data_IF_334353754162
#
_entry.id   IF_334353754162
#
_cell.length_a   1.000
_cell.length_b   1.000
_cell.length_c   1.000
_cell.angle_alpha   90.00
_cell.angle_beta   90.00
_cell.angle_gamma   90.00
#
_symmetry.space_group_name_H-M   'P 1'
#
loop_
_entity.id
_entity.type
_entity.pdbx_description
1 polymer ?
#
# COMPACT_ATOMS: atom_id res chain seq x y z
N UNK A 1 19.89 -9.35 -56.07
CA UNK A 1 19.55 -8.89 -54.66
C UNK A 1 17.88 -8.40 -54.64
N UNK A 2 16.82 -8.50 -55.36
CA UNK A 2 15.34 -8.66 -54.87
C UNK A 2 14.90 -9.01 -53.82
N UNK A 3 15.37 -10.46 -53.34
CA UNK A 3 14.82 -11.36 -52.43
C UNK A 3 15.61 -10.47 -50.99
N UNK A 4 16.61 -10.33 -50.91
CA UNK A 4 16.81 -9.63 -49.51
C UNK A 4 16.30 -8.36 -49.14
N UNK A 5 15.82 -7.59 -50.37
CA UNK A 5 15.11 -6.53 -49.71
C UNK A 5 13.53 -6.76 -49.50
N UNK A 6 12.77 -7.96 -50.26
CA UNK A 6 11.56 -8.17 -49.33
C UNK A 6 11.45 -8.50 -48.12
N UNK A 7 12.59 -9.50 -47.82
CA UNK A 7 12.48 -10.44 -46.48
C UNK A 7 12.99 -9.21 -45.67
N UNK A 8 13.28 -7.86 -45.54
CA UNK A 8 13.74 -7.04 -44.53
C UNK A 8 12.62 -5.63 -44.38
N UNK A 9 11.57 -5.70 -45.78
CA UNK A 9 10.38 -5.34 -45.38
C UNK A 9 9.23 -6.00 -45.04
N UNK A 10 9.42 -7.15 -44.84
CA UNK A 10 8.20 -7.81 -44.10
C UNK A 10 8.45 -8.14 -42.52
N UNK A 11 10.36 -8.31 -42.56
CA UNK A 11 10.75 -8.07 -40.95
C UNK A 11 10.21 -6.58 -40.23
N UNK A 12 10.45 -5.89 -41.31
CA UNK A 12 10.08 -4.33 -40.38
C UNK A 12 8.78 -4.00 -40.25
N UNK A 13 7.76 -4.70 -41.42
CA UNK A 13 6.00 -4.91 -40.90
C UNK A 13 5.87 -5.38 -39.61
N UNK A 14 6.17 -6.81 -39.26
CA UNK A 14 6.41 -7.42 -38.22
C UNK A 14 6.95 -6.61 -37.12
N UNK A 15 7.98 -5.54 -37.07
CA UNK A 15 8.76 -4.76 -35.62
C UNK A 15 7.33 -3.72 -35.38
N UNK A 16 7.04 -3.28 -36.72
CA UNK A 16 6.31 -2.36 -36.49
C UNK A 16 4.61 -2.60 -35.93
N UNK A 17 4.20 -3.92 -36.13
CA UNK A 17 3.19 -4.59 -35.98
C UNK A 17 3.21 -5.03 -34.18
N UNK A 18 3.96 -5.64 -34.01
CA UNK A 18 4.79 -5.89 -32.72
C UNK A 18 4.78 -3.83 -31.76
N UNK A 19 5.04 -3.43 -32.13
CA UNK A 19 5.10 -1.89 -31.47
C UNK A 19 3.89 -1.55 -31.11
N UNK A 20 2.94 -1.21 -32.97
CA UNK A 20 1.12 -1.08 -32.52
C UNK A 20 0.66 -1.56 -31.40
N UNK A 21 1.06 -2.94 -31.13
CA UNK A 21 0.38 -3.84 -30.45
C UNK A 21 0.30 -3.31 -29.15
N UNK A 22 1.93 -2.89 -28.41
CA UNK A 22 2.38 -2.64 -27.60
C UNK A 22 1.49 -1.25 -26.94
N UNK A 23 1.60 -0.45 -27.78
CA UNK A 23 1.12 1.06 -27.46
C UNK A 23 -0.52 1.08 -27.16
N UNK A 24 -0.95 -0.19 -28.31
CA UNK A 24 -2.60 -0.36 -28.12
C UNK A 24 -3.21 -1.28 -26.91
N UNK A 25 -2.15 -2.16 -25.99
CA UNK A 25 -2.77 -2.53 -25.13
C UNK A 25 -2.29 -2.78 -23.94
N UNK A 26 -1.59 -1.52 -23.56
CA UNK A 26 -1.22 -1.12 -22.66
C UNK A 26 -1.96 0.34 -22.69
N UNK A 27 -2.73 0.60 -21.63
CA UNK A 27 -3.36 1.31 -21.47
C UNK A 27 -2.40 3.20 -20.97
N UNK A 28 -1.82 2.91 -19.57
CA UNK A 28 -0.81 3.81 -19.18
C UNK A 28 0.62 3.48 -19.58
N UNK A 29 0.85 2.98 -20.61
CA UNK A 29 2.32 2.52 -20.99
C UNK A 29 3.63 3.11 -20.33
N UNK A 30 3.68 4.93 -20.01
CA UNK A 30 4.49 5.56 -19.55
C UNK A 30 4.65 5.07 -17.91
N UNK A 31 3.77 4.65 -17.44
CA UNK A 31 3.47 4.94 -15.62
C UNK A 31 3.37 3.51 -15.46
N UNK A 32 2.90 2.76 -16.10
CA UNK A 32 2.75 0.97 -15.89
C UNK A 32 3.16 0.81 -14.66
N UNK A 33 4.76 0.75 -15.35
CA UNK A 33 5.65 0.23 -14.20
C UNK A 33 5.78 0.55 -12.24
N UNK A 34 5.70 1.86 -12.67
CA UNK A 34 5.33 2.37 -11.12
C UNK A 34 3.54 2.18 -10.68
N UNK A 35 2.24 2.20 -11.49
CA UNK A 35 1.20 1.75 -11.05
C UNK A 35 1.81 0.20 -11.01
N UNK A 36 2.03 -0.67 -11.51
CA UNK A 36 2.34 -2.06 -10.58
C UNK A 36 2.60 -2.22 -9.87
N UNK A 37 3.74 -1.41 -10.01
CA UNK A 37 5.06 -1.56 -7.88
C UNK A 37 4.14 -0.87 -6.53
N UNK A 38 3.48 -0.04 -7.24
CA UNK A 38 2.23 0.52 -6.18
C UNK A 38 1.43 -0.18 -5.77
N UNK A 39 0.72 -1.22 -6.80
CA UNK A 39 -0.24 -2.18 -6.69
C UNK A 39 0.10 -3.65 -6.06
N UNK A 40 1.86 -4.14 -6.30
CA UNK A 40 2.40 -4.85 -5.77
C UNK A 40 2.78 -4.62 -4.13
N UNK A 41 3.08 -3.31 -4.44
CA UNK A 41 3.31 -2.97 -2.43
C UNK A 41 2.08 -3.15 -1.60
N UNK A 42 0.84 -2.97 -1.97
CA UNK A 42 -0.37 -2.54 -1.23
C UNK A 42 -1.07 -4.11 -1.54
N UNK A 43 -1.03 -5.00 -2.67
CA UNK A 43 -1.93 -5.93 -2.73
C UNK A 43 -1.16 -7.13 -2.38
N UNK A 44 0.22 -7.69 -2.64
CA UNK A 44 0.93 -8.54 -2.59
C UNK A 44 1.04 -9.63 -1.18
N UNK A 45 0.80 -10.77 -1.68
CA UNK A 45 0.85 -11.32 -0.06
C UNK A 45 2.18 -11.84 0.13
N UNK A 46 3.39 -11.91 -0.31
CA UNK A 46 4.60 -12.15 -0.12
C UNK A 46 5.32 -10.96 0.67
N UNK A 47 5.81 -9.69 0.06
CA UNK A 47 6.21 -7.90 0.52
C UNK A 47 5.53 -7.29 0.68
N UNK A 48 4.00 -7.58 0.48
CA UNK A 48 2.69 -6.31 0.58
C UNK A 48 2.94 -5.37 2.32
N UNK A 49 2.64 -4.28 2.01
CA UNK A 49 1.87 -3.82 3.24
C UNK A 49 1.87 -4.59 4.21
N UNK A 50 0.79 -5.60 4.19
CA UNK A 50 0.70 -6.20 4.83
C UNK A 50 1.48 -7.45 5.75
N UNK A 51 2.01 -7.97 4.97
CA UNK A 51 3.23 -8.61 5.85
C UNK A 51 4.37 -7.51 6.88
N UNK A 52 4.62 -6.53 5.76
CA UNK A 52 5.42 -5.81 6.56
C UNK A 52 4.96 -5.40 8.13
N UNK A 53 3.63 -4.92 7.89
CA UNK A 53 3.13 -4.29 9.62
C UNK A 53 3.13 -5.92 9.92
N UNK A 54 2.99 -7.17 9.70
CA UNK A 54 3.03 -8.42 10.62
C UNK A 54 4.58 -8.93 11.12
N UNK A 55 5.49 -8.16 10.66
CA UNK A 55 6.94 -9.22 10.52
C UNK A 55 7.43 -8.66 11.61
N UNK A 56 6.85 -7.96 12.46
CA UNK A 56 7.54 -7.70 13.65
C UNK A 56 6.36 -8.12 14.88
N UNK A 57 5.77 -8.74 14.76
CA UNK A 57 4.64 -9.52 15.67
C UNK A 57 5.66 -10.66 16.21
N UNK A 58 5.35 -10.74 17.46
CA UNK A 58 4.48 -9.79 18.84
C UNK A 58 5.74 -8.88 19.00
N UNK A 59 5.02 -7.60 19.08
CA UNK A 59 5.61 -6.15 19.17
C UNK A 59 5.75 -6.27 20.76
N UNK A 60 6.76 -6.53 21.82
CA UNK A 60 7.15 -6.56 22.91
C UNK A 60 6.86 -5.13 23.52
N UNK A 61 5.94 -4.64 24.29
CA UNK A 61 6.06 -2.97 24.68
C UNK A 61 6.67 -3.13 25.81
N UNK A 62 6.09 -4.12 27.22
CA UNK A 62 6.76 -3.79 28.27
C UNK A 62 6.95 -5.13 28.65
N UNK A 63 8.22 -4.73 29.59
CA UNK A 63 8.90 -6.04 30.39
C UNK A 63 8.75 -5.21 32.22
N UNK A 64 7.67 -5.87 33.05
CA UNK A 64 8.19 -5.62 34.12
C UNK A 64 9.10 -6.41 34.92
N UNK A 65 9.90 -5.53 35.32
CA UNK A 65 11.04 -6.60 36.61
C UNK A 65 10.48 -6.84 37.25
N UNK A 66 10.81 -8.01 38.03
CA UNK A 66 10.53 -9.01 39.56
C UNK A 66 11.52 -8.27 40.46
N UNK A 67 10.06 -8.06 41.44
CA UNK A 67 11.17 -7.57 42.60
C UNK A 67 12.10 -8.69 43.43
N UNK A 68 12.51 -9.50 43.23
CA UNK A 68 13.23 -10.72 43.61
C UNK A 68 14.86 -10.92 42.54
N UNK A 69 15.21 -9.77 41.46
CA UNK A 69 16.30 -9.51 41.22
C UNK A 69 16.44 -11.21 40.62
N UNK A 70 15.73 -12.09 40.24
CA UNK A 70 15.78 -12.61 38.76
C UNK A 70 15.46 -12.62 37.60
N UNK A 71 15.67 -13.08 36.85
CA UNK A 71 15.96 -12.24 35.14
C UNK A 71 14.27 -12.72 34.57
N UNK A 72 13.05 -13.30 35.84
CA UNK A 72 11.97 -13.23 35.27
C UNK A 72 10.95 -11.79 35.75
N UNK A 73 9.99 -11.54 34.66
CA UNK A 73 9.42 -10.79 34.77
C UNK A 73 7.85 -10.51 35.56
N UNK A 74 7.41 -9.81 35.83
CA UNK A 74 6.46 -9.51 36.43
C UNK A 74 5.11 -10.33 35.96
N UNK A 75 5.48 -9.11 34.97
CA UNK A 75 4.02 -9.07 33.66
C UNK A 75 4.49 -8.89 31.84
N UNK A 76 3.90 -9.26 31.66
CA UNK A 76 4.86 -8.40 29.76
C UNK A 76 3.63 -8.16 29.21
N UNK A 77 3.67 -7.08 28.24
CA UNK A 77 2.67 -6.91 26.82
C UNK A 77 3.25 -6.76 25.78
N UNK A 78 2.24 -7.75 24.80
CA UNK A 78 2.79 -7.99 23.79
C UNK A 78 1.47 -7.63 22.93
N UNK A 79 1.67 -6.80 21.71
CA UNK A 79 0.82 -5.74 20.69
C UNK A 79 1.03 -6.75 19.38
N UNK A 80 0.04 -7.13 18.41
CA UNK A 80 -0.31 -7.59 17.69
C UNK A 80 -0.65 -7.28 16.77
N UNK A 81 -0.27 -6.32 15.95
CA UNK A 81 -0.61 -5.94 14.46
C UNK A 81 -0.96 -6.46 13.34
N UNK A 82 -1.81 -6.52 12.52
CA UNK A 82 -2.73 -7.13 11.68
C UNK A 82 -3.09 -8.08 11.90
N UNK A 83 -3.44 -8.67 13.30
CA UNK A 83 -4.11 -9.97 13.64
C UNK A 83 -4.75 -9.53 14.90
N UNK A 84 -6.21 -10.37 14.81
CA UNK A 84 -6.88 -10.89 16.02
C UNK A 84 -6.28 -12.55 17.05
N UNK A 85 -6.64 -12.12 17.53
CA UNK A 85 -6.25 -12.80 19.03
C UNK A 85 -7.36 -13.80 19.28
N UNK A 86 -7.24 -15.26 19.70
CA UNK A 86 -8.50 -16.21 20.17
C UNK A 86 -8.08 -15.76 21.55
N UNK A 87 -8.87 -16.57 22.27
CA UNK A 87 -8.51 -16.92 24.24
C UNK A 87 -7.78 -17.64 24.56
N UNK A 88 -6.66 -18.27 23.30
CA UNK A 88 -5.70 -18.69 23.85
C UNK A 88 -4.50 -17.64 23.44
N UNK A 89 -4.60 -16.59 23.16
CA UNK A 89 -3.36 -15.90 22.40
C UNK A 89 -2.77 -16.37 20.91
N UNK A 90 -3.67 -16.85 20.21
CA UNK A 90 -2.69 -17.10 18.86
C UNK A 90 -3.76 -16.43 18.03
N UNK A 91 -3.24 -15.95 16.52
CA UNK A 91 -3.56 -15.14 15.65
C UNK A 91 -4.83 -16.37 15.07
N UNK A 92 -6.09 -15.64 14.56
CA UNK A 92 -6.91 -16.41 14.10
C UNK A 92 -6.80 -16.34 12.23
N UNK A 93 -6.35 -17.16 12.05
CA UNK A 93 -6.29 -16.98 10.13
C UNK A 93 -7.97 -17.21 9.79
N UNK A 94 -7.86 -16.52 8.65
CA UNK A 94 -8.89 -16.32 7.58
C UNK A 94 -9.46 -15.05 7.80
N UNK A 95 -8.78 -14.04 8.36
CA UNK A 95 -9.53 -12.61 8.62
C UNK A 95 -8.86 -11.43 8.42
N UNK A 96 -9.50 -10.57 7.48
CA UNK A 96 -8.50 -9.60 6.76
C UNK A 96 -8.81 -8.78 7.69
N UNK A 97 -7.36 -8.28 8.23
CA UNK A 97 -7.09 -7.26 9.60
C UNK A 97 -6.64 -5.81 9.32
N UNK A 98 -6.15 -6.13 8.24
CA UNK A 98 -5.38 -4.79 7.53
C UNK A 98 -6.21 -4.17 6.49
N UNK A 99 -7.15 -2.94 6.56
CA UNK A 99 -7.71 -2.22 5.48
C UNK A 99 -7.01 -1.04 4.91
N UNK A 100 -7.03 -0.65 3.49
CA UNK A 100 -6.37 0.46 3.10
C UNK A 100 -7.99 1.38 2.55
N UNK A 101 -8.52 2.71 3.29
CA UNK A 101 -9.60 3.22 2.91
C UNK A 101 -9.86 3.73 1.76
N UNK A 102 -10.44 3.95 1.00
CA UNK A 102 -10.83 4.81 -0.11
C UNK A 102 -10.20 6.24 0.31
N UNK A 103 -9.59 7.49 -0.40
CA UNK A 103 -9.73 8.89 -0.22
C UNK A 103 -11.05 9.24 0.39
N UNK A 104 -10.56 10.23 1.19
CA UNK A 104 -12.20 10.82 1.69
C UNK A 104 -11.66 12.00 2.29
N UNK A 105 -12.99 12.89 2.64
CA UNK A 105 -12.88 14.59 3.10
C UNK A 105 -13.74 14.42 3.56
N UNK A 106 -13.30 15.46 5.22
CA UNK A 106 -14.76 16.01 5.89
C UNK A 106 -14.86 17.58 5.21
N UNK A 107 -16.55 17.16 5.19
CA UNK A 107 -17.04 18.62 5.25
C UNK A 107 -17.11 19.24 6.60
N UNK A 108 -17.75 20.25 6.58
CA UNK A 108 -17.92 21.33 7.65
C UNK A 108 -18.91 20.88 8.50
N UNK A 109 -19.75 20.83 7.89
CA UNK A 109 -20.57 19.63 8.63
C UNK A 109 -20.07 18.10 8.98
N UNK A 110 -19.04 17.71 9.38
CA UNK A 110 -18.57 16.57 9.76
C UNK A 110 -18.76 15.61 8.89
N UNK A 111 -19.50 15.45 7.53
CA UNK A 111 -20.06 14.39 6.92
C UNK A 111 -19.10 14.16 6.11
N UNK A 112 -18.63 12.83 6.08
CA UNK A 112 -17.59 11.86 5.15
C UNK A 112 -17.80 12.34 3.61
N UNK A 113 -17.03 13.10 2.44
CA UNK A 113 -16.99 13.05 1.17
C UNK A 113 -15.92 12.30 0.71
N UNK A 114 -16.59 11.27 -0.40
CA UNK A 114 -14.84 11.22 -1.52
C UNK A 114 -14.21 12.11 -1.90
N UNK A 115 -13.32 11.99 -1.99
CA UNK A 115 -12.14 13.26 -2.71
C UNK A 115 -11.14 12.88 -3.79
N UNK A 116 -11.90 13.13 -4.78
CA UNK A 116 -11.12 12.79 -5.89
C UNK A 116 -9.85 13.73 -6.28
N UNK A 117 -8.67 13.29 -7.12
CA UNK A 117 -7.25 13.84 -7.25
C UNK A 117 -7.56 15.48 -7.45
N UNK A 118 -8.73 15.93 -8.09
CA UNK A 118 -8.60 17.05 -8.62
C UNK A 118 -9.23 18.25 -7.52
N UNK A 119 -10.06 17.42 -6.43
CA UNK A 119 -10.30 17.99 -5.28
C UNK A 119 -8.88 18.59 -4.25
N UNK A 120 -8.48 17.60 -4.37
CA UNK A 120 -7.46 17.34 -3.79
C UNK A 120 -6.07 18.51 -4.31
N UNK A 121 -6.22 18.60 -5.67
CA UNK A 121 -4.66 19.91 -6.15
C UNK A 121 -5.79 21.08 -5.80
N UNK A 122 -6.99 21.14 -5.75
CA UNK A 122 -7.53 22.55 -5.91
C UNK A 122 -7.78 23.20 -4.39
N UNK A 123 -8.08 22.02 -3.50
CA UNK A 123 -7.98 22.47 -1.55
C UNK A 123 -6.71 22.30 -1.41
N UNK A 124 -5.55 22.35 -1.74
CA UNK A 124 -4.12 21.62 -1.66
C UNK A 124 -4.21 20.75 -0.35
N UNK A 125 -4.74 19.77 -0.56
CA UNK A 125 -5.06 18.45 0.36
C UNK A 125 -4.15 17.22 -0.23
N UNK A 126 -3.41 16.21 0.30
CA UNK A 126 -3.20 15.56 0.08
C UNK A 126 -4.24 14.14 -0.47
N UNK A 127 -4.08 13.31 -1.25
CA UNK A 127 -4.98 12.13 -1.98
C UNK A 127 -4.40 10.79 -1.42
N UNK A 128 -5.05 10.72 0.01
CA UNK A 128 -4.40 9.63 0.93
C UNK A 128 -5.80 8.76 1.11
N UNK A 129 -5.32 7.36 1.68
CA UNK A 129 -6.07 6.16 2.03
C UNK A 129 -5.83 6.30 3.49
N UNK A 130 -6.70 6.11 4.65
CA UNK A 130 -6.20 5.61 5.84
C UNK A 130 -6.17 4.00 5.73
N UNK A 131 -4.93 3.86 6.59
CA UNK A 131 -4.41 2.08 7.04
C UNK A 131 -5.01 1.80 8.36
N UNK A 132 -6.28 1.07 8.26
CA UNK A 132 -7.08 0.80 9.23
C UNK A 132 -6.51 -0.57 9.66
N UNK A 133 -6.16 -0.96 10.91
CA UNK A 133 -5.64 -2.01 11.45
C UNK A 133 -6.58 -3.17 12.85
N UNK A 134 -6.73 -4.45 12.99
CA UNK A 134 -7.61 -4.29 13.96
C UNK A 134 -5.82 -4.95 14.85
N UNK A 135 -5.89 -4.79 15.84
CA UNK A 135 -4.54 -4.97 16.78
C UNK A 135 -5.58 -5.80 18.32
N UNK A 136 -4.39 -7.23 18.72
CA UNK A 136 -4.55 -8.22 19.81
C UNK A 136 -3.34 -7.43 20.62
N UNK A 137 -4.05 -7.54 21.78
CA UNK A 137 -3.16 -6.73 22.95
C UNK A 137 -3.14 -7.82 23.84
N UNK A 138 -2.50 -8.86 23.83
CA UNK A 138 -2.02 -9.91 25.13
C UNK A 138 -1.56 -9.34 26.09
N UNK A 139 -1.85 -9.53 27.20
CA UNK A 139 -1.44 -9.23 28.78
C UNK A 139 -0.67 -10.49 29.32
N UNK A 140 0.12 -10.37 29.71
CA UNK A 140 0.96 -11.83 30.52
C UNK A 140 1.33 -11.87 31.65
N UNK A 141 0.92 -12.20 32.72
CA UNK A 141 0.91 -12.05 34.32
C UNK A 141 2.08 -13.31 34.68
N UNK A 142 3.17 -13.47 34.97
CA UNK A 142 4.18 -14.08 35.15
C UNK A 142 4.04 -14.53 37.02
N UNK A 143 3.28 -13.72 37.88
CA UNK A 143 3.31 -13.70 38.99
C UNK A 143 1.98 -14.83 39.50
N UNK A 144 1.04 -14.68 38.60
CA UNK A 144 -0.29 -15.50 38.70
C UNK A 144 -0.32 -16.41 37.73
N UNK A 145 0.91 -17.23 37.59
CA UNK A 145 0.79 -18.19 37.30
C UNK A 145 0.66 -18.62 35.91
N UNK A 146 0.92 -17.59 35.26
CA UNK A 146 0.91 -17.41 33.60
C UNK A 146 -0.19 -17.17 32.90
N UNK A 147 -0.85 -16.44 34.10
CA UNK A 147 -2.87 -16.01 33.67
C UNK A 147 -1.90 -15.23 32.37
N UNK A 148 -3.20 -15.25 31.60
CA UNK A 148 -3.23 -14.06 30.36
C UNK A 148 -4.46 -13.15 30.09
N UNK A 149 -4.41 -11.83 29.63
CA UNK A 149 -5.84 -11.46 29.38
C UNK A 149 -5.99 -10.74 27.84
N UNK A 150 -6.49 -10.81 27.07
CA UNK A 150 -6.19 -10.36 25.51
C UNK A 150 -7.39 -9.89 25.24
N UNK A 151 -7.02 -8.62 24.87
CA UNK A 151 -8.11 -7.48 24.54
C UNK A 151 -7.62 -7.37 22.76
N UNK A 152 -8.79 -7.48 21.82
CA UNK A 152 -8.77 -7.14 20.45
C UNK A 152 -9.87 -5.83 20.19
N UNK A 153 -8.89 -4.90 19.72
CA UNK A 153 -9.41 -3.76 18.73
C UNK A 153 -9.54 -3.54 17.45
N UNK A 154 -10.84 -3.59 17.04
CA UNK A 154 -10.82 -3.23 15.73
C UNK A 154 -11.01 -1.88 15.13
N UNK A 155 -10.60 -1.85 13.71
CA UNK A 155 -10.12 -0.90 12.48
C UNK A 155 -9.80 0.06 13.27
N UNK A 156 -8.79 0.05 13.72
CA UNK A 156 -7.88 1.34 14.72
C UNK A 156 -7.43 1.94 13.78
N UNK A 157 -6.93 3.34 13.33
CA UNK A 157 -5.83 4.04 12.17
C UNK A 157 -4.97 3.98 12.43
N UNK A 158 -3.48 3.53 12.16
CA UNK A 158 -2.28 3.64 12.60
C UNK A 158 -2.03 4.34 11.58
N UNK A 159 -2.15 4.80 10.83
CA UNK A 159 -1.27 5.95 9.31
C UNK A 159 -2.17 6.10 8.66
N UNK A 160 -1.87 7.13 7.51
CA UNK A 160 -2.47 7.17 6.09
C UNK A 160 -1.32 6.84 5.42
N UNK A 161 -1.69 6.59 3.69
CA UNK A 161 -0.82 6.20 2.77
C UNK A 161 -0.97 7.28 1.39
N UNK A 162 -0.52 8.08 0.60
CA UNK A 162 -0.89 8.28 -0.11
C UNK A 162 -1.45 7.54 -1.41
N UNK A 163 -2.15 7.76 -2.13
CA UNK A 163 -2.58 7.13 -3.22
C UNK A 163 -2.09 7.46 -4.69
N UNK A 164 -1.45 6.36 -5.30
CA UNK A 164 -1.03 6.65 -6.96
C UNK A 164 -2.37 6.75 -7.64
N UNK A 165 -2.29 8.09 -8.40
CA UNK A 165 -2.99 7.91 -9.33
C UNK A 165 -3.20 6.87 -10.70
N UNK A 166 -4.76 6.34 -10.72
CA UNK A 166 -4.72 5.30 -11.64
C UNK A 166 -4.43 3.86 -11.14
N UNK A 167 -3.39 3.58 -9.64
CA UNK A 167 -3.56 2.49 -8.90
C UNK A 167 -5.05 2.03 -8.86
N UNK A 168 -5.04 0.91 -8.52
CA UNK A 168 -6.24 0.02 -7.86
C UNK A 168 -7.25 0.89 -7.10
N UNK A 169 -6.08 1.30 -5.86
CA UNK A 169 -7.06 2.10 -5.19
C UNK A 169 -7.49 3.04 -5.33
N UNK A 170 -6.86 3.89 -6.45
CA UNK A 170 -7.21 5.38 -6.89
C UNK A 170 -8.87 5.13 -7.33
N UNK A 171 -9.54 6.09 -7.16
CA UNK A 171 -10.72 6.21 -7.83
C UNK A 171 -11.45 6.41 -9.06
N UNK A 172 -10.01 6.72 -9.97
CA UNK A 172 -9.81 7.28 -11.28
C UNK A 172 -10.11 5.44 -11.38
N UNK A 173 -9.39 4.58 -10.99
CA UNK A 173 -9.21 3.25 -11.34
C UNK A 173 -10.10 2.67 -12.43
N UNK A 174 -9.70 2.41 -14.02
CA UNK A 174 -10.47 2.16 -15.27
C UNK A 174 -12.19 2.82 -15.46
N UNK A 175 -11.92 4.36 -14.53
CA UNK A 175 -12.94 5.42 -15.56
C UNK A 175 -13.18 5.71 -16.40
N UNK A 176 -14.56 5.64 -17.49
CA UNK A 176 -14.57 6.20 -18.84
C UNK A 176 -14.25 7.57 -19.41
N UNK A 177 -13.52 7.68 -20.08
CA UNK A 177 -13.04 9.00 -20.88
C UNK A 177 -14.22 10.44 -20.32
N UNK A 178 -15.41 9.96 -20.51
CA UNK A 178 -16.53 10.69 -20.25
C UNK A 178 -16.74 11.42 -18.89
N UNK A 179 -16.37 10.00 -17.74
CA UNK A 179 -16.47 10.39 -16.57
C UNK A 179 -15.06 10.99 -15.69
N UNK A 180 -14.21 10.56 -16.14
CA UNK A 180 -13.03 11.49 -16.01
C UNK A 180 -13.32 12.78 -16.33
N UNK A 181 -13.49 13.50 -17.43
CA UNK A 181 -13.66 14.70 -17.41
C UNK A 181 -14.84 15.23 -16.97
N UNK A 182 -15.81 14.72 -16.54
CA UNK A 182 -16.90 15.21 -15.83
C UNK A 182 -16.01 15.55 -13.93
N UNK A 183 -15.38 14.63 -13.39
CA UNK A 183 -14.41 15.03 -12.25
C UNK A 183 -13.43 15.86 -12.62
N UNK A 184 -13.39 16.40 -13.88
CA UNK A 184 -12.30 17.35 -14.08
C UNK A 184 -10.68 17.12 -14.44
N UNK A 185 -10.88 15.88 -14.70
CA UNK A 185 -9.52 14.93 -14.94
C UNK A 185 -9.07 15.39 -16.23
N UNK A 186 -7.87 14.61 -16.89
CA UNK A 186 -7.53 14.68 -17.89
C UNK A 186 -7.72 13.27 -18.80
N UNK A 187 -8.31 12.88 -19.75
CA UNK A 187 -8.32 11.59 -20.24
C UNK A 187 -7.15 10.72 -20.61
N UNK A 188 -6.26 11.85 -20.46
CA UNK A 188 -4.90 11.03 -21.54
C UNK A 188 -3.69 11.67 -20.26
N UNK A 189 -4.20 11.47 -18.75
CA UNK A 189 -3.30 11.59 -17.98
C UNK A 189 -2.76 9.78 -17.66
N UNK A 190 -1.70 9.76 -18.05
CA UNK A 190 -0.81 8.36 -17.71
C UNK A 190 -0.70 8.13 -16.09
N UNK A 191 -0.98 8.88 -15.17
CA UNK A 191 -0.88 8.18 -13.74
C UNK A 191 0.20 8.41 -13.30
N UNK A 192 0.43 7.60 -12.12
CA UNK A 192 1.82 6.84 -11.61
C UNK A 192 2.37 7.92 -10.79
N UNK A 193 1.60 8.81 -10.51
CA UNK A 193 2.23 10.16 -9.67
C UNK A 193 1.05 10.02 -8.13
N UNK A 194 1.86 11.09 -7.41
CA UNK A 194 0.63 11.02 -6.25
C UNK A 194 0.81 12.65 -6.03
N UNK A 195 -0.86 13.02 -5.24
CA UNK A 195 -1.12 14.49 -5.16
C UNK A 195 -0.81 15.00 -3.50
N UNK A 196 0.42 15.38 -3.08
CA UNK A 196 0.58 15.62 -2.01
C UNK A 196 0.57 17.19 -1.75
N UNK A 197 -0.02 17.87 -0.76
CA UNK A 197 -0.44 19.34 -0.48
C UNK A 197 -0.82 20.24 -1.88
N UNK A 198 -1.24 19.19 -2.46
CA UNK A 198 -2.00 19.66 -3.82
C UNK A 198 -1.33 19.83 -5.10
N UNK A 199 0.11 19.12 -5.28
CA UNK A 199 1.30 19.39 -5.67
C UNK A 199 1.59 18.06 -6.30
N UNK A 200 1.84 17.27 -7.72
CA UNK A 200 2.23 16.28 -8.44
C UNK A 200 2.91 16.04 -7.65
N UNK A 201 3.73 14.82 -7.44
CA UNK A 201 4.65 14.15 -6.95
C UNK A 201 5.32 13.07 -7.78
N UNK A 202 6.30 12.54 -8.52
CA UNK A 202 6.46 11.07 -8.69
C UNK A 202 8.02 11.06 -8.20
N UNK A 203 7.58 9.28 -7.87
CA UNK A 203 8.72 8.85 -7.48
C UNK A 203 9.92 8.40 -8.21
N UNK A 204 11.00 8.81 -8.94
CA UNK A 204 11.65 8.54 -9.27
C UNK A 204 13.02 7.28 -8.68
N UNK A 205 12.86 6.19 -10.12
CA UNK A 205 13.78 4.90 -9.49
C UNK A 205 15.20 5.44 -10.21
N UNK A 206 15.72 4.90 -8.92
CA UNK A 206 17.28 5.36 -8.79
C UNK A 206 18.07 4.05 -8.98
N UNK A 207 19.11 4.32 -9.60
CA UNK A 207 19.72 3.09 -9.79
C UNK A 207 21.06 3.38 -8.48
N UNK A 208 21.57 2.41 -7.70
CA UNK A 208 22.54 2.78 -6.73
C UNK A 208 23.41 1.10 -6.55
N UNK A 209 24.76 1.39 -7.12
CA UNK A 209 25.27 0.58 -6.03
C UNK A 209 25.17 -0.12 -4.37
N UNK A 210 25.35 -1.60 -4.12
CA UNK A 210 24.94 -2.09 -3.07
C UNK A 210 25.94 -1.30 -1.98
N UNK A 211 25.43 -0.99 -0.77
CA UNK A 211 26.62 -1.15 0.41
C UNK A 211 27.53 -1.88 0.87
N UNK A 212 28.53 -1.99 1.13
CA UNK A 212 29.11 -2.96 2.03
C UNK A 212 29.99 -3.89 1.14
N UNK A 213 29.80 -3.88 -0.12
CA UNK A 213 30.41 -4.94 -1.45
C UNK A 213 31.65 -4.59 -2.05
N UNK A 214 32.96 -5.19 -2.03
CA UNK A 214 33.99 -5.20 -2.90
C UNK A 214 33.76 -4.73 -3.58
N UNK A 215 34.05 -3.78 -4.92
CA UNK A 215 34.25 -4.08 -6.57
C UNK A 215 35.38 -4.02 -6.94
N UNK A 216 35.82 -4.67 -7.67
CA UNK A 216 36.60 -5.42 -8.58
C UNK A 216 37.13 -5.34 -9.66
#
# INVERSE_FOLDING_TARGET
>A
MYNIMSKKENDLVNVWDIIDTYFRDIEYYKSQHQIDSFDEFIFSNENGLKNIIKRENPFILFKGESSKGDDNFSYEIRIHFGETLNEVGKPIEDIENIFVTSPSLYNDDKSLKVMFPNDARLKNLTYKGSILCNIGVQYIFHNEGGRSVIRNFEKVNIGSIPIMIHSKLCLLHKLDDIKLSEFGECPYDQGGYFVINGKEKVMLSQEKKVNNILYI
#
